data_IF_784066203047
#
_entry.id   IF_784066203047
#
_cell.length_a   1.000
_cell.length_b   1.000
_cell.length_c   1.000
_cell.angle_alpha   90.00
_cell.angle_beta   90.00
_cell.angle_gamma   90.00
#
_symmetry.space_group_name_H-M   'P 1'
#
loop_
_entity.id
_entity.type
_entity.pdbx_description
1 polymer ?
#
# COMPACT_ATOMS: atom_id res chain seq x y z
N UNK A 1 3.64 11.62 -22.19
CA UNK A 1 2.86 10.81 -21.28
C UNK A 1 3.41 10.07 -19.86
N UNK A 2 5.07 9.61 -20.14
CA UNK A 2 5.69 9.21 -18.29
C UNK A 2 5.86 9.65 -17.55
N UNK A 3 5.76 11.48 -17.78
CA UNK A 3 5.25 12.32 -16.32
C UNK A 3 3.96 12.45 -15.88
N UNK A 4 3.46 12.41 -16.48
CA UNK A 4 1.82 12.61 -16.18
C UNK A 4 1.36 10.95 -15.40
N UNK A 5 1.94 9.96 -16.02
CA UNK A 5 1.59 8.53 -15.26
C UNK A 5 2.69 8.41 -13.74
N UNK A 6 4.28 8.85 -13.32
CA UNK A 6 4.70 9.09 -12.28
C UNK A 6 3.86 10.12 -11.48
N UNK A 7 3.62 10.90 -12.11
CA UNK A 7 2.60 11.92 -10.87
C UNK A 7 1.31 11.32 -10.29
N UNK A 8 0.74 10.53 -11.30
CA UNK A 8 -0.43 9.89 -10.73
C UNK A 8 0.06 8.31 -10.08
N UNK A 9 1.27 8.07 -9.82
CA UNK A 9 1.94 6.92 -8.72
C UNK A 9 2.04 7.67 -7.25
N UNK A 10 2.71 8.65 -7.70
CA UNK A 10 2.79 9.48 -6.77
C UNK A 10 1.57 9.94 -5.17
N UNK A 11 0.61 10.28 -6.77
CA UNK A 11 -0.77 10.90 -5.46
C UNK A 11 -1.22 9.67 -5.18
N UNK A 12 -0.82 8.00 -5.50
CA UNK A 12 -2.13 7.20 -5.16
C UNK A 12 -0.72 6.49 -4.02
N UNK A 13 0.69 6.85 -4.00
CA UNK A 13 1.45 6.89 -2.68
C UNK A 13 1.12 7.35 -1.68
N UNK A 14 1.00 8.81 -1.48
CA UNK A 14 0.19 10.03 -0.63
C UNK A 14 -1.05 9.57 -0.15
N UNK A 15 -2.09 8.97 -1.12
CA UNK A 15 -3.50 8.62 -0.65
C UNK A 15 -3.17 7.04 0.12
N UNK A 16 -2.46 5.96 0.15
CA UNK A 16 -2.40 5.23 0.69
C UNK A 16 -1.74 5.29 1.63
N UNK A 17 -0.67 6.05 1.96
CA UNK A 17 0.26 6.63 3.36
C UNK A 17 -1.20 7.28 3.99
N UNK A 18 -1.80 8.42 3.97
CA UNK A 18 -2.80 8.96 4.58
C UNK A 18 -3.94 7.38 4.81
N UNK A 19 -4.18 6.77 4.25
CA UNK A 19 -5.03 5.38 4.91
C UNK A 19 -4.00 4.72 6.27
N UNK A 20 -2.88 4.73 6.13
CA UNK A 20 -1.86 4.54 7.16
C UNK A 20 -2.19 4.69 8.04
N UNK A 21 -1.72 6.11 7.90
CA UNK A 21 -1.35 6.60 8.99
C UNK A 21 -2.29 8.03 8.86
N UNK A 22 -2.70 8.51 10.02
CA UNK A 22 -3.67 9.29 10.60
C UNK A 22 -3.41 10.78 10.45
N UNK A 23 -1.71 10.74 10.94
CA UNK A 23 -0.92 11.58 11.67
C UNK A 23 -0.06 12.14 10.16
N UNK A 24 -0.15 11.67 9.25
CA UNK A 24 0.22 12.03 7.75
C UNK A 24 -0.55 13.00 7.37
N UNK A 25 -0.07 14.42 7.45
CA UNK A 25 -0.92 15.70 7.16
C UNK A 25 0.27 16.25 6.17
N UNK A 26 -0.55 17.63 5.60
CA UNK A 26 0.60 18.11 4.46
C UNK A 26 1.51 18.87 5.60
N UNK A 27 2.03 19.23 6.52
CA UNK A 27 2.13 19.68 7.44
C UNK A 27 3.73 18.62 7.92
N UNK A 28 3.60 17.54 7.53
CA UNK A 28 4.48 16.09 8.21
C UNK A 28 5.24 16.44 7.70
N UNK A 29 7.11 15.92 8.30
CA UNK A 29 7.72 16.26 7.50
C UNK A 29 7.93 15.31 6.12
N UNK A 30 7.55 14.27 6.35
CA UNK A 30 8.08 12.97 5.28
C UNK A 30 6.78 13.60 3.99
N UNK A 31 5.80 14.54 4.31
CA UNK A 31 5.23 14.38 2.97
C UNK A 31 5.59 15.55 2.38
N UNK A 32 6.54 16.48 3.06
CA UNK A 32 7.35 17.67 2.51
C UNK A 32 8.31 17.06 1.62
N UNK A 33 9.50 16.04 2.53
CA UNK A 33 10.37 15.41 1.48
C UNK A 33 9.93 14.81 0.79
N UNK A 34 8.96 13.86 0.61
CA UNK A 34 7.86 13.25 -0.84
C UNK A 34 7.69 14.69 -1.91
N UNK A 35 7.32 15.60 -1.62
CA UNK A 35 6.88 15.90 -2.70
C UNK A 35 8.11 17.24 -2.78
N UNK A 36 8.95 17.48 -2.05
CA UNK A 36 10.50 17.63 -2.61
C UNK A 36 11.09 16.89 -3.76
N UNK A 37 11.01 15.56 -3.03
CA UNK A 37 12.14 14.27 -3.83
C UNK A 37 11.44 14.60 -5.41
N UNK A 38 9.70 14.51 -5.56
CA UNK A 38 9.07 14.78 -6.92
C UNK A 38 9.22 15.55 -7.66
N UNK A 39 9.64 17.05 -6.94
CA UNK A 39 9.99 18.13 -7.81
C UNK A 39 11.24 18.10 -8.36
N UNK A 40 12.10 17.84 -7.42
CA UNK A 40 13.68 17.21 -7.77
C UNK A 40 13.56 15.87 -9.33
N UNK A 41 12.66 15.30 -8.93
CA UNK A 41 12.64 14.27 -10.04
C UNK A 41 12.50 14.76 -11.08
N UNK A 42 11.14 15.76 -11.14
CA UNK A 42 10.96 16.21 -12.32
C UNK A 42 11.62 17.30 -13.24
N UNK A 43 12.41 17.62 -11.96
CA UNK A 43 13.57 18.71 -13.06
C UNK A 43 14.50 18.15 -13.29
N UNK A 44 15.27 16.67 -12.93
CA UNK A 44 16.37 16.07 -13.10
C UNK A 44 15.77 14.62 -14.19
N UNK A 45 14.28 14.58 -14.39
CA UNK A 45 14.14 13.35 -15.54
C UNK A 45 14.10 14.69 -17.13
N UNK A 46 13.83 16.17 -16.58
CA UNK A 46 14.30 16.60 -17.75
C UNK A 46 15.87 16.73 -18.51
N UNK A 47 16.26 16.30 -17.80
CA UNK A 47 17.39 16.47 -18.05
C UNK A 47 18.20 14.96 -18.36
N UNK A 48 17.86 14.25 -17.75
CA UNK A 48 18.63 12.62 -18.15
C UNK A 48 17.24 11.48 -18.26
N UNK A 49 16.99 11.21 -19.56
CA UNK A 49 16.08 10.17 -19.91
C UNK A 49 15.97 8.63 -19.21
N UNK A 50 17.18 8.22 -19.18
CA UNK A 50 17.05 7.21 -18.18
C UNK A 50 16.78 7.21 -16.60
N UNK A 51 17.07 7.98 -16.14
CA UNK A 51 16.45 8.00 -14.44
C UNK A 51 14.97 7.97 -14.49
N UNK A 52 14.24 9.08 -15.29
CA UNK A 52 12.90 8.81 -15.21
C UNK A 52 12.26 7.41 -15.27
N UNK A 53 12.88 6.73 -15.75
CA UNK A 53 12.48 4.64 -15.69
C UNK A 53 12.65 4.22 -14.42
N UNK A 54 13.67 4.80 -13.84
CA UNK A 54 14.36 4.22 -12.38
C UNK A 54 13.18 4.93 -11.48
N UNK A 55 13.06 6.27 -11.49
CA UNK A 55 12.62 6.82 -10.07
C UNK A 55 11.00 6.49 -10.54
N UNK A 56 10.29 5.89 -11.67
CA UNK A 56 9.04 5.58 -11.36
C UNK A 56 9.01 3.73 -10.87
N UNK A 57 9.91 3.48 -11.34
CA UNK A 57 10.43 1.67 -10.95
C UNK A 57 10.26 1.87 -9.36
N UNK A 58 11.29 3.14 -8.69
CA UNK A 58 11.05 2.93 -7.56
C UNK A 58 9.96 3.19 -6.67
N UNK A 59 9.13 4.36 -7.22
CA UNK A 59 8.02 4.96 -6.57
C UNK A 59 6.86 3.34 -6.65
N UNK A 60 7.04 2.77 -8.19
CA UNK A 60 5.81 1.63 -7.86
C UNK A 60 6.28 0.65 -6.75
N UNK A 61 7.14 0.47 -6.75
CA UNK A 61 8.24 -0.63 -5.48
C UNK A 61 7.72 0.06 -4.30
N UNK A 62 8.03 1.02 -3.94
CA UNK A 62 7.01 1.65 -2.85
C UNK A 62 6.00 1.46 -2.52
N UNK A 63 4.96 2.06 -3.41
CA UNK A 63 3.57 1.59 -3.69
C UNK A 63 2.73 -0.07 -3.49
N UNK A 64 3.70 -0.78 -4.46
CA UNK A 64 3.42 -1.96 -3.85
C UNK A 64 3.73 -2.59 -2.65
N UNK A 65 4.68 -2.31 -1.79
CA UNK A 65 5.45 -2.48 -0.27
C UNK A 65 4.15 -2.00 0.61
N UNK A 66 3.79 -0.75 0.86
CA UNK A 66 2.73 -0.10 1.38
C UNK A 66 1.53 -0.86 1.32
N UNK A 67 0.72 -1.05 0.12
CA UNK A 67 -0.63 -1.83 -0.08
C UNK A 67 0.11 -3.71 0.18
N UNK A 68 1.01 -4.02 0.04
CA UNK A 68 0.38 -5.48 0.28
C UNK A 68 1.09 -6.19 2.24
N UNK A 69 1.89 -4.59 2.37
CA UNK A 69 1.75 -4.51 4.49
C UNK A 69 -0.06 -4.14 4.76
N UNK A 70 -0.16 -3.28 4.37
CA UNK A 70 -2.11 -3.07 4.41
C UNK A 70 -2.82 -3.92 4.64
N UNK A 71 -2.18 -5.22 3.03
CA UNK A 71 -3.38 -6.45 3.04
C UNK A 71 -2.75 -7.24 4.22
N UNK A 72 -1.54 -7.39 4.42
CA UNK A 72 -1.16 -8.00 5.04
C UNK A 72 -1.83 -7.84 7.10
N UNK A 73 -1.85 -6.72 7.31
CA UNK A 73 -2.37 -6.32 8.38
C UNK A 73 -3.71 -6.78 8.73
N UNK A 74 -4.92 -6.63 7.91
CA UNK A 74 -5.70 -7.20 7.27
C UNK A 74 -6.10 -8.50 7.46
N UNK A 75 -5.01 -9.27 7.09
CA UNK A 75 -4.73 -10.83 6.95
C UNK A 75 -5.05 -10.95 8.21
N UNK A 76 -3.75 -10.69 8.83
CA UNK A 76 -3.07 -11.08 10.05
C UNK A 76 -4.56 -10.75 11.06
N UNK A 77 -5.35 -9.34 11.15
CA UNK A 77 -6.20 -9.14 12.03
C UNK A 77 -7.56 -10.38 11.38
N UNK A 78 -7.82 -10.74 10.48
CA UNK A 78 -8.80 -11.79 10.36
C UNK A 78 -8.47 -12.75 10.71
N UNK A 79 -7.24 -13.49 10.27
CA UNK A 79 -6.80 -14.88 11.02
C UNK A 79 -6.10 -15.07 11.88
N UNK A 80 -5.89 -13.34 13.08
CA UNK A 80 -5.43 -13.40 14.02
C UNK A 80 -6.75 -14.19 15.40
N UNK A 81 -6.04 -14.96 16.06
CA UNK A 81 -6.68 -15.79 17.66
C UNK A 81 -6.06 -17.23 17.73
N UNK A 82 -6.46 -17.38 18.64
CA UNK A 82 -5.76 -18.17 19.72
C UNK A 82 -7.14 -19.44 19.19
N UNK A 83 -6.26 -20.88 19.47
CA UNK A 83 -7.74 -21.66 19.76
C UNK A 83 -9.29 -21.69 19.07
N UNK A 84 -9.50 -21.65 17.79
CA UNK A 84 -10.73 -21.35 17.65
C UNK A 84 -11.63 -22.93 17.86
N UNK A 85 -13.35 -22.55 17.87
CA UNK A 85 -13.79 -24.03 17.54
C UNK A 85 -13.96 -24.21 16.60
N UNK A 86 -14.03 -25.33 16.26
CA UNK A 86 -13.94 -26.53 14.99
C UNK A 86 -15.09 -25.55 14.11
N UNK A 87 -16.47 -24.97 14.39
CA UNK A 87 -17.04 -24.49 13.93
C UNK A 87 -16.94 -23.10 13.32
N UNK A 88 -16.20 -22.67 14.62
CA UNK A 88 -15.29 -20.78 14.14
C UNK A 88 -14.46 -21.29 12.81
N UNK A 89 -13.54 -22.03 13.34
CA UNK A 89 -12.43 -22.47 12.18
C UNK A 89 -13.25 -22.95 10.95
N UNK A 90 -14.21 -23.72 10.23
CA UNK A 90 -14.99 -24.00 9.67
C UNK A 90 -15.22 -22.40 8.53
N UNK A 91 -15.82 -21.74 9.60
CA UNK A 91 -16.65 -21.09 8.73
C UNK A 91 -15.72 -19.35 8.34
N UNK A 92 -14.26 -19.65 9.05
CA UNK A 92 -13.36 -18.66 8.94
C UNK A 92 -12.55 -18.95 7.35
N UNK A 93 -12.93 -19.99 7.09
CA UNK A 93 -12.64 -20.70 5.70
C UNK A 93 -13.57 -20.99 4.35
N UNK A 94 -14.97 -20.31 4.91
CA UNK A 94 -15.95 -20.50 4.17
C UNK A 94 -16.45 -22.26 4.09
N UNK A 95 -15.90 -22.56 5.10
CA UNK A 95 -17.07 -24.16 5.11
C UNK A 95 -18.25 -24.26 6.50
N UNK A 96 -19.20 -25.10 6.32
CA UNK A 96 -20.17 -25.32 7.34
C UNK A 96 -20.45 -26.42 7.73
N UNK A 97 -20.48 -26.80 9.34
CA UNK A 97 -20.15 -28.06 9.89
C UNK A 97 -21.68 -28.84 9.28
N UNK A 98 -20.89 -30.12 9.06
CA UNK A 98 -22.85 -31.44 8.98
C UNK A 98 -23.68 -31.05 9.55
N UNK A 99 -25.04 -31.39 9.67
CA UNK A 99 -25.98 -31.20 10.64
C UNK A 99 -26.16 -32.55 10.91
N UNK A 100 -25.83 -32.73 12.12
CA UNK A 100 -25.77 -34.29 12.70
C UNK A 100 -27.61 -34.58 12.86
N UNK A 101 -27.59 -35.21 11.68
CA UNK A 101 -28.85 -36.51 11.40
C UNK A 101 -28.40 -37.27 12.20
N UNK A 102 -29.58 -37.47 13.26
CA UNK A 102 -29.36 -38.98 14.27
C UNK A 102 -31.06 -39.00 13.41
#
# INVERSE_FOLDING_TARGET
MAQKTAFNTFKNIISELKKVDKTFSPKSQQYQYLMEQMRADQVTTQRYSKAANESESVAKLYLSYVQSTRRLNVLQERYAGNEKTVEESARLVGLKLPERKY
#
